data_IF_118799453864
#
_entry.id   IF_118799453864
#
_cell.length_a   1.000
_cell.length_b   1.000
_cell.length_c   1.000
_cell.angle_alpha   90.00
_cell.angle_beta   90.00
_cell.angle_gamma   90.00
#
_symmetry.space_group_name_H-M   'P 1'
#
loop_
_entity.id
_entity.type
_entity.pdbx_description
1 polymer ?
#
# COMPACT_ATOMS: atom_id res chain seq x y z
N UNK A 1 28.68 4.57 -17.09
CA UNK A 1 29.12 5.29 -15.94
C UNK A 1 27.88 4.87 -15.02
N UNK A 2 28.17 3.59 -14.07
CA UNK A 2 27.04 3.11 -13.16
C UNK A 2 26.74 4.30 -12.34
N UNK A 3 25.42 4.37 -12.33
CA UNK A 3 24.72 5.45 -11.54
C UNK A 3 24.54 4.61 -9.48
N UNK A 4 25.58 5.14 -8.87
CA UNK A 4 25.06 4.32 -7.37
C UNK A 4 24.29 4.64 -7.21
N UNK A 5 23.41 4.32 -6.68
CA UNK A 5 21.82 4.97 -5.72
C UNK A 5 22.47 4.96 -4.00
N UNK A 6 22.12 5.72 -3.52
CA UNK A 6 22.56 5.85 -2.37
C UNK A 6 21.96 5.08 -1.16
N UNK A 7 22.78 4.42 -0.74
CA UNK A 7 22.61 3.46 0.58
C UNK A 7 23.08 4.38 2.13
N UNK A 8 21.34 4.77 2.45
CA UNK A 8 21.64 5.73 3.74
C UNK A 8 20.71 4.81 4.57
N UNK A 9 22.07 4.18 5.44
CA UNK A 9 21.56 3.67 6.61
C UNK A 9 21.32 4.66 7.69
N UNK A 10 20.26 5.38 8.10
CA UNK A 10 19.61 6.76 8.85
C UNK A 10 18.56 6.61 9.36
N UNK A 11 18.01 5.93 10.76
CA UNK A 11 16.75 6.45 11.70
C UNK A 11 16.13 7.68 10.24
N UNK A 12 14.60 6.95 10.17
CA UNK A 12 13.86 7.80 9.31
C UNK A 12 12.88 8.31 10.79
N UNK A 13 13.25 9.59 11.14
CA UNK A 13 12.53 10.97 11.72
C UNK A 13 11.34 11.09 10.82
N UNK A 14 10.14 10.63 11.82
CA UNK A 14 9.18 10.59 11.09
C UNK A 14 8.48 12.37 10.78
N UNK A 15 8.62 12.28 9.65
CA UNK A 15 8.62 13.58 8.73
C UNK A 15 7.11 13.76 8.30
N UNK A 16 6.60 15.14 9.23
CA UNK A 16 5.26 15.29 9.08
C UNK A 16 4.58 15.17 8.12
N UNK A 17 3.39 14.85 7.19
CA UNK A 17 2.46 14.40 5.99
C UNK A 17 2.86 15.82 5.46
N UNK A 18 3.08 17.30 5.64
CA UNK A 18 2.54 18.40 5.71
C UNK A 18 3.47 18.55 3.92
N UNK A 19 4.47 18.18 3.31
CA UNK A 19 5.36 18.39 2.43
C UNK A 19 5.55 17.45 1.20
N UNK A 20 4.28 16.52 1.19
CA UNK A 20 3.70 16.06 0.25
C UNK A 20 2.44 15.84 -0.12
N UNK A 21 2.23 16.24 -2.11
CA UNK A 21 1.29 16.33 -2.20
C UNK A 21 0.73 14.66 -2.72
N UNK A 22 -0.14 14.73 -1.98
CA UNK A 22 -1.19 13.02 -2.05
C UNK A 22 -2.26 13.33 -2.65
N UNK A 23 -2.48 12.48 -4.18
CA UNK A 23 -4.07 12.01 -4.44
C UNK A 23 -4.27 11.23 -4.66
N UNK A 24 -5.79 10.75 -4.51
CA UNK A 24 -6.14 9.27 -3.88
C UNK A 24 -7.10 9.36 -2.61
N UNK A 25 -7.68 8.46 -2.16
CA UNK A 25 -8.25 7.61 -1.17
C UNK A 25 -7.55 8.20 0.09
N UNK A 26 -7.26 9.69 0.72
CA UNK A 26 -6.84 10.01 1.90
C UNK A 26 -6.73 9.48 3.06
N UNK A 27 -8.52 9.04 3.40
CA UNK A 27 -9.03 8.79 4.53
C UNK A 27 -8.87 7.29 4.78
N UNK A 28 -9.23 6.09 3.47
CA UNK A 28 -9.00 5.01 3.63
C UNK A 28 -7.68 4.48 4.28
N UNK A 29 -6.32 5.50 3.06
CA UNK A 29 -4.95 5.11 3.34
C UNK A 29 -4.44 5.58 4.89
N UNK A 30 -5.39 6.81 5.42
CA UNK A 30 -4.88 7.18 6.81
C UNK A 30 -5.30 5.81 7.75
N UNK A 31 -6.40 5.19 7.34
CA UNK A 31 -6.88 4.22 8.32
C UNK A 31 -6.05 2.89 8.38
N UNK A 32 -5.58 2.62 7.16
CA UNK A 32 -4.34 1.11 7.08
C UNK A 32 -3.57 1.72 7.80
N UNK A 33 -2.33 2.64 7.44
CA UNK A 33 -1.32 3.67 7.90
C UNK A 33 -1.60 3.79 9.66
N UNK A 34 -2.53 3.84 9.89
CA UNK A 34 -2.76 3.74 11.73
C UNK A 34 -3.31 2.14 11.88
N UNK A 35 -3.69 1.46 11.29
CA UNK A 35 -3.50 -0.20 11.40
C UNK A 35 -4.94 -0.36 11.60
N UNK A 36 -5.69 0.69 11.40
CA UNK A 36 -7.40 0.63 12.13
C UNK A 36 -7.98 -0.20 11.11
N UNK A 37 -7.89 -1.50 11.08
CA UNK A 37 -8.36 -2.52 9.98
C UNK A 37 -9.77 -2.60 10.22
N UNK A 38 -10.62 -2.80 11.03
CA UNK A 38 -12.23 -2.99 10.95
C UNK A 38 -12.96 -1.62 10.47
N UNK A 39 -12.23 -0.54 10.90
CA UNK A 39 -12.54 0.94 9.93
C UNK A 39 -12.45 1.25 8.74
N UNK A 40 -11.15 0.45 8.24
CA UNK A 40 -10.64 0.22 7.04
C UNK A 40 -11.65 -0.05 6.00
N UNK A 41 -11.78 -1.77 6.82
CA UNK A 41 -13.17 -2.75 6.08
C UNK A 41 -14.53 -1.76 6.11
N UNK A 42 -15.09 -1.34 7.21
CA UNK A 42 -15.60 -0.46 6.62
C UNK A 42 -16.24 0.67 6.12
N UNK A 43 -14.94 1.12 5.92
CA UNK A 43 -15.25 2.34 4.90
C UNK A 43 -14.61 1.65 3.30
N UNK A 44 -14.33 0.76 3.20
CA UNK A 44 -14.35 -0.33 1.85
C UNK A 44 -15.61 -0.42 1.31
N UNK A 45 -16.54 -1.31 2.43
CA UNK A 45 -17.81 -1.63 2.15
C UNK A 45 -18.42 -0.12 1.94
N UNK A 46 -18.75 1.23 2.70
CA UNK A 46 -19.00 2.49 1.91
C UNK A 46 -19.05 2.78 0.39
N UNK A 47 -17.09 2.25 0.51
CA UNK A 47 -16.71 3.28 -1.24
C UNK A 47 -15.96 2.37 -1.70
N UNK A 48 -16.44 1.23 -1.99
CA UNK A 48 -15.49 -0.31 -2.45
C UNK A 48 -14.69 0.34 -4.02
N UNK A 49 -15.05 1.72 -4.56
CA UNK A 49 -14.31 2.24 -5.76
C UNK A 49 -12.62 2.65 -5.12
N UNK A 50 -12.45 3.02 -3.83
CA UNK A 50 -11.17 3.22 -3.36
C UNK A 50 -10.65 2.33 -3.45
N UNK A 51 -10.69 0.79 -3.68
CA UNK A 51 -10.25 -0.52 -3.66
C UNK A 51 -8.99 -0.55 -5.05
N UNK A 52 -9.92 0.34 -5.93
CA UNK A 52 -9.22 0.60 -7.49
C UNK A 52 -8.68 1.79 -7.44
N UNK A 53 -8.25 2.65 -6.55
CA UNK A 53 -8.13 4.02 -7.09
C UNK A 53 -6.81 3.89 -6.85
N UNK A 54 -5.32 4.71 -7.36
CA UNK A 54 -4.45 4.51 -7.13
C UNK A 54 -3.76 5.99 -6.33
N UNK A 55 -3.47 6.01 -4.75
CA UNK A 55 -2.66 6.93 -4.45
C UNK A 55 -1.11 6.74 -4.86
N UNK A 56 -1.18 8.47 -5.12
CA UNK A 56 -0.13 8.70 -6.15
C UNK A 56 0.32 9.99 -4.89
N UNK A 57 2.05 9.46 -5.13
CA UNK A 57 2.32 10.68 -3.72
C UNK A 57 3.39 11.50 -4.99
N UNK A 58 3.74 13.07 -5.10
CA UNK A 58 4.34 13.68 -5.41
C UNK A 58 5.55 14.40 -4.98
N UNK A 59 6.63 14.67 -5.40
CA UNK A 59 7.40 16.07 -4.96
C UNK A 59 7.70 16.57 -5.83
N UNK A 60 7.19 18.26 -5.76
CA UNK A 60 6.46 19.05 -6.75
C UNK A 60 6.08 18.62 -8.39
N UNK A 61 7.01 18.32 -9.24
CA UNK A 61 6.61 17.83 -10.53
C UNK A 61 6.90 15.85 -10.98
N UNK A 62 7.78 15.49 -9.87
CA UNK A 62 7.63 14.04 -9.98
C UNK A 62 6.77 12.47 -8.76
N UNK A 63 6.42 12.15 -9.82
CA UNK A 63 5.74 11.11 -9.36
C UNK A 63 6.55 10.28 -8.36
N UNK A 64 6.53 9.87 -6.70
CA UNK A 64 7.37 9.67 -5.88
C UNK A 64 7.08 8.03 -5.55
N UNK A 65 5.42 8.00 -5.48
CA UNK A 65 5.15 6.72 -5.24
C UNK A 65 3.45 6.62 -5.88
N UNK A 66 3.45 5.20 -6.72
CA UNK A 66 1.94 5.13 -7.16
C UNK A 66 1.50 3.66 -6.31
N UNK A 67 0.95 3.79 -5.48
CA UNK A 67 0.59 2.52 -5.04
C UNK A 67 -1.24 2.14 -4.78
N UNK A 68 -1.65 1.10 -4.66
CA UNK A 68 -3.30 0.69 -4.66
C UNK A 68 -3.05 0.44 -2.85
N UNK A 69 -4.64 0.56 -2.14
CA UNK A 69 -4.69 0.19 -1.21
C UNK A 69 -3.86 -1.39 -0.80
N UNK A 70 -4.25 -2.10 -1.28
CA UNK A 70 -3.92 -3.39 -1.22
C UNK A 70 -2.44 -3.34 -1.12
N UNK A 71 -1.59 -2.91 -1.78
CA UNK A 71 0.21 -2.32 -1.36
C UNK A 71 0.18 -1.97 0.00
N UNK A 72 -0.10 -1.20 0.86
CA UNK A 72 -0.14 -0.38 1.99
C UNK A 72 -0.40 -1.06 3.18
N UNK A 73 -1.05 -2.19 2.63
CA UNK A 73 -1.76 -3.23 3.54
C UNK A 73 -0.84 -4.35 3.75
N UNK A 74 0.00 -4.74 2.89
CA UNK A 74 0.86 -5.64 2.55
C UNK A 74 2.35 -5.25 3.70
N UNK A 75 2.34 -4.06 3.12
CA UNK A 75 3.24 -3.18 3.94
C UNK A 75 3.53 -3.10 5.37
N UNK A 76 1.91 -3.60 5.97
CA UNK A 76 2.04 -3.23 7.42
C UNK A 76 1.57 -4.97 8.66
N UNK A 77 2.50 -5.52 7.60
CA UNK A 77 1.74 -6.95 8.20
C UNK A 77 0.60 -7.33 8.72
N UNK A 78 -0.64 -7.57 7.49
CA UNK A 78 -2.12 -7.68 8.09
C UNK A 78 -2.40 -9.00 8.17
N UNK A 79 -3.32 -9.11 8.47
CA UNK A 79 -4.23 -10.45 8.60
C UNK A 79 -4.26 -10.65 7.67
N UNK A 80 -4.96 -11.99 7.36
CA UNK A 80 -5.81 -13.00 5.93
C UNK A 80 -6.66 -12.19 6.07
N UNK A 81 -7.94 -12.02 7.34
CA UNK A 81 -8.92 -11.81 6.14
C UNK A 81 -8.67 -9.84 6.09
N UNK A 82 -7.89 -9.35 6.59
CA UNK A 82 -7.87 -8.15 5.78
C UNK A 82 -7.28 -7.97 4.63
N UNK A 83 -6.24 -9.04 4.28
CA UNK A 83 -6.01 -8.72 2.47
C UNK A 83 -7.32 -9.53 1.75
N UNK A 84 -8.17 -10.41 2.51
CA UNK A 84 -9.44 -11.01 1.80
C UNK A 84 -10.26 -9.82 1.66
N UNK A 85 -10.53 -8.87 2.47
CA UNK A 85 -11.85 -8.07 2.44
C UNK A 85 -10.82 -6.95 1.33
N UNK A 86 -9.77 -6.84 1.37
CA UNK A 86 -9.80 -5.93 0.05
C UNK A 86 -9.04 -6.48 -1.20
N UNK A 87 -9.05 -7.69 -1.45
CA UNK A 87 -8.90 -8.17 -2.51
C UNK A 87 -10.60 -8.70 -3.36
N UNK A 88 -11.15 -8.64 -2.33
CA UNK A 88 -12.70 -8.87 -2.48
C UNK A 88 -13.34 -7.58 -3.03
N UNK A 89 -12.74 -6.77 -2.57
CA UNK A 89 -13.57 -5.00 -3.18
C UNK A 89 -12.64 -4.72 -4.58
N UNK A 90 -11.27 -5.29 -4.80
CA UNK A 90 -10.84 -5.38 -6.55
C UNK A 90 -9.62 -6.31 -6.43
N UNK A 91 -10.25 -7.28 -7.16
CA UNK A 91 -9.91 -8.69 -6.89
C UNK A 91 -8.20 -8.22 -8.32
N UNK A 92 -8.28 -7.55 -9.00
CA UNK A 92 -7.65 -6.93 -10.06
C UNK A 92 -6.09 -6.53 -9.16
N UNK A 93 -6.49 -6.00 -8.25
CA UNK A 93 -5.63 -4.90 -7.51
C UNK A 93 -4.30 -6.15 -7.09
N UNK A 94 -4.90 -7.50 -6.86
CA UNK A 94 -3.34 -8.47 -6.90
C UNK A 94 -2.25 -8.42 -7.57
N UNK A 95 -3.08 -8.07 -8.79
CA UNK A 95 -1.98 -8.21 -10.40
C UNK A 95 -0.81 -6.74 -10.77
N UNK A 96 -1.70 -6.16 -9.88
CA UNK A 96 -1.29 -4.36 -10.57
C UNK A 96 0.16 -4.07 -9.97
N UNK A 97 0.98 -3.67 -10.40
CA UNK A 97 2.33 -3.24 -9.72
C UNK A 97 2.38 -2.24 -9.44
N UNK A 98 3.14 -1.74 -8.63
CA UNK A 98 3.32 -0.42 -8.19
C UNK A 98 4.16 0.36 -8.64
N UNK A 99 4.79 1.87 -8.64
CA UNK A 99 6.05 2.48 -9.41
C UNK A 99 6.89 1.71 -9.47
N UNK A 100 7.37 1.09 -8.28
CA UNK A 100 8.53 0.26 -8.31
C UNK A 100 8.59 -1.12 -9.12
N UNK A 101 7.38 -1.28 -9.52
CA UNK A 101 6.99 -2.82 -10.26
C UNK A 101 6.72 -3.77 -9.18
N UNK A 102 6.38 -3.62 -8.09
CA UNK A 102 6.31 -4.66 -7.28
C UNK A 102 4.70 -4.91 -6.84
N UNK A 103 4.64 -6.30 -7.31
CA UNK A 103 2.93 -6.43 -6.72
C UNK A 103 2.64 -6.34 -4.91
N UNK A 104 1.36 -6.45 -5.09
CA UNK A 104 1.21 -6.19 -3.24
C UNK A 104 1.75 -7.97 -2.58
N UNK A 105 2.00 -8.84 -3.15
CA UNK A 105 2.65 -10.03 -2.41
C UNK A 105 4.00 -10.14 -2.28
N UNK A 106 4.98 -8.98 -3.05
CA UNK A 106 6.14 -9.13 -3.06
C UNK A 106 6.47 -8.08 -1.86
N UNK A 107 5.50 -7.07 -1.23
CA UNK A 107 5.75 -6.64 0.01
C UNK A 107 4.95 -7.03 0.95
N UNK A 108 4.36 -7.74 0.98
CA UNK A 108 3.78 -8.65 1.77
C UNK A 108 4.71 -10.08 2.14
N UNK A 109 5.36 -10.35 1.22
CA UNK A 109 6.72 -11.52 1.49
C UNK A 109 7.65 -10.72 1.98
N UNK A 110 8.52 -9.68 1.78
CA UNK A 110 9.47 -8.29 2.24
C UNK A 110 9.25 -7.49 3.79
N UNK A 111 7.66 -8.35 3.99
CA UNK A 111 7.53 -8.14 5.60
C UNK A 111 7.16 -9.38 6.46
N UNK A 112 7.34 -10.39 5.66
CA UNK A 112 7.11 -12.08 6.75
C UNK A 112 5.72 -12.60 6.75
N UNK A 113 5.12 -12.22 5.58
CA UNK A 113 3.93 -12.46 5.14
C UNK A 113 3.47 -14.44 5.32
N UNK A 114 2.68 -14.67 6.54
CA UNK A 114 2.69 -16.22 6.13
C UNK A 114 2.30 -17.43 5.75
N UNK A 115 2.12 -18.64 5.21
CA UNK A 115 1.95 -19.14 4.23
C UNK A 115 0.35 -18.98 3.37
N UNK A 116 -0.54 -18.95 4.60
CA UNK A 116 -2.00 -19.05 4.10
C UNK A 116 -2.17 -17.37 3.64
N UNK A 117 -1.13 -16.36 3.98
CA UNK A 117 -1.05 -14.79 2.63
C UNK A 117 -0.92 -14.99 1.74
N UNK A 118 0.15 -16.07 1.38
CA UNK A 118 0.76 -16.24 0.34
C UNK A 118 0.11 -16.83 -0.42
N UNK A 119 -0.90 -17.75 -0.27
CA UNK A 119 -1.70 -18.90 -0.84
C UNK A 119 -3.06 -17.98 -1.11
N UNK A 120 -3.37 -17.06 -0.71
CA UNK A 120 -4.64 -16.20 -1.18
C UNK A 120 -4.35 -15.07 -2.28
N UNK A 121 -2.60 -14.91 -2.84
CA UNK A 121 -2.29 -14.60 -3.96
C UNK A 121 -2.14 -14.76 -5.08
N UNK A 122 -2.90 -16.66 -5.04
CA UNK A 122 -2.05 -17.26 -5.94
C UNK A 122 -3.14 -18.03 -6.06
#
# INVERSE_FOLDING_TARGET
KKKVLPTNKGTFVFSSMADANFTGPADLYKLIKEKKWDASIARLREHPSEAGEWMVRKFGRDVTMQRLPIHEVCDHSPTLEVVKAFLDANTKGAEEKDLSGRLPLHHACIHGASLDLVIEFV
#
